data_IF_539811525726
#
_entry.id   IF_539811525726
#
_cell.length_a   1.000
_cell.length_b   1.000
_cell.length_c   1.000
_cell.angle_alpha   90.00
_cell.angle_beta   90.00
_cell.angle_gamma   90.00
#
_symmetry.space_group_name_H-M   'P 1'
#
loop_
_entity.id
_entity.type
_entity.pdbx_description
1 polymer ?
#
# COMPACT_ATOMS: atom_id res chain seq x y z
N UNK A 1 -79.67 -2.97 -74.51
CA UNK A 1 -79.48 -3.55 -72.77
C UNK A 1 -77.56 -3.52 -73.03
N UNK A 2 -77.44 -2.54 -71.56
CA UNK A 2 -76.00 -2.14 -71.09
C UNK A 2 -76.13 -1.49 -69.87
N UNK A 3 -75.57 -2.11 -69.35
CA UNK A 3 -75.50 -1.99 -67.19
C UNK A 3 -74.57 -0.98 -67.15
N UNK A 4 -74.27 0.27 -66.81
CA UNK A 4 -73.61 0.57 -65.92
C UNK A 4 -73.37 0.65 -64.50
N UNK A 5 -72.29 -0.23 -63.81
CA UNK A 5 -71.88 -0.33 -62.58
C UNK A 5 -71.22 1.21 -62.81
N UNK A 6 -71.71 2.08 -61.62
CA UNK A 6 -71.23 3.04 -60.44
C UNK A 6 -70.32 2.73 -59.97
N UNK A 7 -69.28 2.42 -59.75
CA UNK A 7 -67.80 2.54 -58.57
C UNK A 7 -67.56 3.92 -57.51
N UNK A 8 -68.09 3.59 -56.24
CA UNK A 8 -68.58 4.48 -55.42
C UNK A 8 -66.96 4.21 -54.91
N UNK A 9 -65.52 4.88 -54.94
CA UNK A 9 -64.73 5.25 -54.56
C UNK A 9 -65.06 5.76 -52.60
N UNK A 10 -64.52 4.77 -51.89
CA UNK A 10 -64.76 5.29 -50.33
C UNK A 10 -63.08 5.90 -49.90
N UNK A 11 -62.96 6.96 -49.65
CA UNK A 11 -61.30 7.16 -49.31
C UNK A 11 -61.91 7.21 -47.70
N UNK A 12 -60.78 6.12 -47.27
CA UNK A 12 -60.24 6.17 -45.72
C UNK A 12 -58.98 7.22 -45.16
N UNK A 13 -59.67 8.30 -44.62
CA UNK A 13 -58.40 8.98 -43.82
C UNK A 13 -57.67 8.11 -42.91
N UNK A 14 -56.57 7.16 -43.14
CA UNK A 14 -56.01 6.60 -42.37
C UNK A 14 -55.37 8.14 -41.30
N UNK A 15 -56.12 8.56 -39.54
CA UNK A 15 -55.24 9.03 -38.84
C UNK A 15 -53.65 8.41 -38.27
N UNK A 16 -52.65 8.85 -38.30
CA UNK A 16 -52.11 8.15 -38.08
C UNK A 16 -51.16 9.08 -36.52
N UNK A 17 -51.93 8.31 -35.71
CA UNK A 17 -51.28 9.01 -34.58
C UNK A 17 -49.90 8.64 -33.65
N UNK A 18 -49.19 9.79 -34.06
CA UNK A 18 -47.35 9.67 -33.36
C UNK A 18 -47.88 9.20 -31.98
N UNK A 19 -47.33 8.54 -31.64
CA UNK A 19 -47.29 8.31 -29.79
C UNK A 19 -46.03 8.83 -29.52
N UNK A 20 -45.52 9.79 -29.36
CA UNK A 20 -44.29 10.72 -28.67
C UNK A 20 -43.90 10.07 -27.10
N UNK A 21 -43.10 8.66 -27.35
CA UNK A 21 -42.92 8.57 -25.86
C UNK A 21 -41.90 8.92 -25.95
N UNK A 22 -41.74 10.00 -24.88
CA UNK A 22 -40.82 10.90 -24.25
C UNK A 22 -39.95 10.10 -23.25
N UNK A 23 -39.18 9.27 -23.77
CA UNK A 23 -38.22 9.12 -22.21
C UNK A 23 -37.71 9.80 -21.27
N UNK A 24 -38.17 10.30 -20.43
CA UNK A 24 -37.83 10.96 -19.08
C UNK A 24 -36.68 10.17 -18.75
N UNK A 25 -35.53 10.54 -19.11
CA UNK A 25 -33.89 10.47 -18.99
C UNK A 25 -34.27 10.71 -16.84
N UNK A 26 -34.40 10.46 -16.10
CA UNK A 26 -34.21 10.86 -14.87
C UNK A 26 -33.12 11.21 -14.67
N UNK A 27 -32.49 12.12 -13.57
CA UNK A 27 -31.18 12.65 -13.88
C UNK A 27 -30.21 11.21 -12.70
N UNK A 28 -29.47 10.94 -13.56
CA UNK A 28 -28.48 10.07 -12.51
C UNK A 28 -28.18 10.75 -11.11
N UNK A 29 -28.86 10.42 -10.15
CA UNK A 29 -28.51 10.85 -8.87
C UNK A 29 -26.57 10.50 -8.73
N UNK A 30 -25.86 11.29 -8.94
CA UNK A 30 -25.00 10.61 -8.59
C UNK A 30 -24.66 10.88 -7.21
N UNK A 31 -24.62 9.55 -6.75
CA UNK A 31 -24.55 8.89 -4.97
C UNK A 31 -23.27 9.30 -4.59
N UNK A 32 -23.27 10.33 -3.83
CA UNK A 32 -21.43 10.88 -3.18
C UNK A 32 -20.70 9.28 -2.61
N UNK A 33 -19.82 9.44 -2.38
CA UNK A 33 -18.81 8.07 -2.24
C UNK A 33 -19.11 8.05 -0.63
N UNK A 34 -19.64 9.41 -0.02
CA UNK A 34 -19.89 9.05 1.54
C UNK A 34 -20.92 8.84 1.44
N UNK A 35 -22.39 9.00 0.82
CA UNK A 35 -23.54 8.28 0.44
C UNK A 35 -23.52 6.85 0.85
N UNK A 36 -22.87 6.70 -0.23
CA UNK A 36 -22.33 5.13 -0.41
C UNK A 36 -21.67 4.30 1.17
N UNK A 37 -20.71 4.97 0.98
CA UNK A 37 -20.08 4.43 2.21
C UNK A 37 -21.40 4.63 4.19
N UNK A 38 -21.90 5.80 3.91
CA UNK A 38 -22.75 5.65 5.13
C UNK A 38 -24.30 4.96 4.68
N UNK A 39 -23.97 4.54 3.73
CA UNK A 39 -25.69 3.29 3.75
C UNK A 39 -24.87 2.05 3.54
N UNK A 40 -23.56 1.85 3.32
CA UNK A 40 -23.56 0.27 3.57
C UNK A 40 -22.88 -0.08 5.11
N UNK A 41 -22.18 1.40 6.12
CA UNK A 41 -21.82 0.93 7.09
C UNK A 41 -23.24 1.15 7.99
N UNK A 42 -24.13 2.10 7.71
CA UNK A 42 -25.47 1.74 8.12
C UNK A 42 -26.09 0.20 8.45
N UNK A 43 -25.43 -0.30 7.04
CA UNK A 43 -26.72 -2.23 6.77
C UNK A 43 -25.36 -3.14 7.78
N UNK A 44 -24.06 -2.80 7.90
CA UNK A 44 -23.07 -3.85 8.46
C UNK A 44 -22.38 -4.16 7.86
N UNK A 45 -22.27 -3.87 6.46
CA UNK A 45 -22.10 -4.61 5.38
C UNK A 45 -20.51 -3.97 5.07
N UNK A 46 -19.86 -3.37 5.77
CA UNK A 46 -18.52 -3.00 5.49
C UNK A 46 -17.57 -4.08 5.88
N UNK A 47 -17.04 -4.66 5.01
CA UNK A 47 -16.37 -4.06 3.80
C UNK A 47 -17.01 -4.51 2.61
N UNK A 48 -16.97 -3.65 1.47
CA UNK A 48 -17.32 -3.28 0.20
C UNK A 48 -16.97 -5.25 -0.63
N UNK A 49 -17.27 -5.96 -1.22
CA UNK A 49 -17.15 -6.66 -1.62
C UNK A 49 -16.26 -7.00 -2.66
N UNK A 50 -16.24 -5.77 -3.80
CA UNK A 50 -15.65 -4.76 -4.91
C UNK A 50 -15.08 -3.57 -4.56
N UNK A 51 -13.52 -3.50 -5.17
CA UNK A 51 -12.76 -2.36 -4.73
C UNK A 51 -13.37 -1.02 -5.70
N UNK A 52 -13.89 -1.65 -6.53
CA UNK A 52 -14.86 -0.61 -8.03
C UNK A 52 -16.13 -0.05 -6.89
N UNK A 53 -16.26 -0.62 -6.02
CA UNK A 53 -17.73 0.38 -4.85
C UNK A 53 -17.25 1.23 -3.99
N UNK A 54 -16.00 1.79 -3.47
CA UNK A 54 -15.47 2.48 -3.29
C UNK A 54 -15.29 3.45 -4.17
N UNK A 55 -15.48 4.04 -5.38
CA UNK A 55 -15.53 4.79 -6.55
C UNK A 55 -13.87 5.39 -5.93
N UNK A 56 -13.08 4.99 -5.55
CA UNK A 56 -11.38 5.83 -5.15
C UNK A 56 -11.00 6.46 -6.61
N UNK A 57 -10.98 5.78 -7.72
CA UNK A 57 -10.81 6.20 -8.79
C UNK A 57 -11.21 6.12 -10.40
N UNK A 58 -11.03 7.25 -10.88
CA UNK A 58 -11.77 7.56 -11.44
C UNK A 58 -11.70 7.02 -13.01
N UNK A 59 -12.63 6.71 -14.69
CA UNK A 59 -11.81 6.36 -15.55
C UNK A 59 -11.98 4.36 -15.32
N UNK A 60 -10.99 3.50 -16.14
CA UNK A 60 -10.67 2.72 -16.31
C UNK A 60 -9.92 2.22 -14.83
N UNK A 61 -10.33 1.13 -13.71
CA UNK A 61 -9.87 1.00 -12.47
C UNK A 61 -8.08 0.70 -12.60
N UNK A 62 -8.02 0.18 -13.63
CA UNK A 62 -6.26 -0.18 -13.80
C UNK A 62 -5.64 0.72 -13.35
N UNK A 63 -5.86 1.73 -14.32
CA UNK A 63 -5.23 3.35 -14.78
C UNK A 63 -4.67 3.92 -12.91
N UNK A 64 -5.54 3.19 -12.15
CA UNK A 64 -5.59 4.39 -10.63
C UNK A 64 -5.66 5.95 -10.76
N UNK A 65 -6.26 5.97 -11.38
CA UNK A 65 -6.25 7.62 -11.07
C UNK A 65 -7.24 7.84 -10.10
N UNK A 66 -6.89 9.06 -8.86
CA UNK A 66 -7.63 8.97 -7.76
C UNK A 66 -8.62 10.05 -8.37
N UNK A 67 -9.92 10.05 -7.61
CA UNK A 67 -10.88 11.14 -7.31
C UNK A 67 -10.09 12.36 -6.61
N UNK A 68 -11.39 13.57 -6.38
CA UNK A 68 -10.54 14.62 -5.72
C UNK A 68 -10.06 14.51 -4.25
N UNK A 69 -11.07 13.30 -3.53
CA UNK A 69 -11.27 13.00 -2.46
C UNK A 69 -10.01 11.76 -1.90
N UNK A 70 -9.09 11.47 -2.89
CA UNK A 70 -8.34 10.33 -2.74
C UNK A 70 -6.48 10.85 -3.29
N UNK A 71 -6.42 10.55 -1.90
CA UNK A 71 -4.66 11.72 -2.24
C UNK A 71 -3.37 10.88 -2.13
N UNK A 72 -2.57 10.66 -3.47
CA UNK A 72 -1.56 10.10 -3.30
C UNK A 72 -0.47 10.47 -2.27
N UNK A 73 0.41 9.33 -1.94
CA UNK A 73 1.05 9.47 -0.98
C UNK A 73 2.56 8.59 -1.45
N UNK A 74 3.35 8.92 -0.74
CA UNK A 74 4.86 8.12 -1.05
C UNK A 74 5.85 8.02 0.19
N UNK A 75 6.15 6.84 1.06
CA UNK A 75 6.84 6.96 1.97
C UNK A 75 8.50 7.09 1.59
N UNK A 76 9.49 7.84 2.72
CA UNK A 76 10.62 8.44 2.09
C UNK A 76 11.32 6.74 0.68
N UNK A 77 11.33 6.16 2.16
CA UNK A 77 12.00 4.77 1.67
C UNK A 77 10.67 3.78 1.40
N UNK A 78 10.64 2.61 0.05
CA UNK A 78 10.29 1.58 -0.25
C UNK A 78 10.24 1.05 0.76
N UNK A 79 9.14 -0.36 1.17
CA UNK A 79 8.90 -1.57 1.96
C UNK A 79 9.25 -2.40 1.09
N UNK A 80 9.71 -3.64 1.20
CA UNK A 80 10.25 -4.71 0.15
C UNK A 80 9.06 -5.66 0.27
N UNK A 81 8.63 -6.25 -0.88
CA UNK A 81 7.49 -7.66 -0.76
C UNK A 81 7.65 -7.75 -2.54
N UNK A 82 8.83 -8.85 -2.39
CA UNK A 82 8.84 -9.38 -3.47
C UNK A 82 9.13 -8.90 -4.74
N UNK A 83 9.76 -7.58 -4.88
CA UNK A 83 9.96 -6.64 -5.84
C UNK A 83 8.66 -5.65 -6.38
N UNK A 84 6.94 -6.26 -5.75
CA UNK A 84 6.44 -5.96 -5.98
C UNK A 84 6.19 -4.07 -6.06
N UNK A 85 6.13 -3.40 -7.24
CA UNK A 85 5.98 -1.57 -7.07
C UNK A 85 4.77 -1.54 -6.32
N UNK A 86 4.52 -0.33 -5.53
CA UNK A 86 3.53 0.13 -4.80
C UNK A 86 2.93 1.30 -5.22
N UNK A 87 1.88 1.50 -5.94
CA UNK A 87 0.69 3.21 -5.59
C UNK A 87 0.03 3.18 -4.71
N UNK A 88 0.04 4.21 -3.39
CA UNK A 88 -0.41 4.74 -2.75
C UNK A 88 -1.64 5.67 -2.29
N UNK A 89 -2.48 5.74 -1.85
CA UNK A 89 -3.18 6.78 -1.88
C UNK A 89 -4.01 7.02 -0.56
N UNK A 90 -4.79 7.72 0.20
CA UNK A 90 -4.90 7.89 1.53
C UNK A 90 -6.90 8.67 1.12
N UNK A 91 -7.51 8.14 1.37
CA UNK A 91 -9.35 9.09 1.74
C UNK A 91 -9.58 9.32 2.83
N UNK A 92 -9.58 10.60 2.74
CA UNK A 92 -10.43 11.17 4.44
C UNK A 92 -12.02 11.39 3.94
N UNK A 93 -12.57 11.30 5.09
CA UNK A 93 -14.15 11.76 5.44
C UNK A 93 -14.04 13.09 5.45
N UNK A 94 -15.17 13.53 4.13
CA UNK A 94 -15.68 15.19 4.56
C UNK A 94 -15.22 16.02 5.26
N UNK A 95 -14.82 16.88 5.52
CA UNK A 95 -15.15 17.47 6.92
C UNK A 95 -13.93 17.00 7.49
N UNK A 96 -13.51 16.27 7.80
CA UNK A 96 -12.61 15.46 8.40
C UNK A 96 -10.43 15.81 8.22
N UNK A 97 -9.91 15.96 9.17
CA UNK A 97 -8.57 15.84 9.07
C UNK A 97 -7.45 15.09 9.91
N UNK A 98 -6.65 15.31 9.68
CA UNK A 98 -5.35 14.32 10.68
C UNK A 98 -5.42 15.10 11.62
N UNK A 99 -4.09 14.92 12.22
CA UNK A 99 -3.82 15.63 13.40
C UNK A 99 -2.32 15.26 13.81
N UNK A 100 -1.40 16.47 13.61
CA UNK A 100 0.25 15.77 13.75
C UNK A 100 0.69 16.50 15.14
N UNK A 101 0.94 14.91 16.05
CA UNK A 101 1.77 15.17 17.08
C UNK A 101 2.64 15.28 16.60
N UNK A 102 3.90 15.77 17.68
CA UNK A 102 5.46 15.46 17.41
C UNK A 102 5.72 14.41 16.51
N UNK A 103 5.32 13.19 16.19
CA UNK A 103 5.88 12.21 15.45
C UNK A 103 4.96 11.16 14.96
N UNK A 104 4.12 11.48 15.35
CA UNK A 104 2.76 10.58 14.96
C UNK A 104 1.66 10.97 14.23
N UNK A 105 0.50 10.78 13.63
CA UNK A 105 -0.44 11.33 13.10
C UNK A 105 -1.26 10.61 13.10
N UNK A 106 -2.38 11.41 13.89
CA UNK A 106 -3.69 10.54 14.40
C UNK A 106 -4.61 10.92 13.05
N UNK A 107 -5.30 9.92 12.61
CA UNK A 107 -6.07 9.76 11.76
C UNK A 107 -7.44 9.72 11.92
N UNK A 108 -8.36 10.21 11.86
CA UNK A 108 -9.36 10.55 11.89
C UNK A 108 -10.25 9.04 11.89
N UNK A 109 -11.66 8.82 12.44
CA UNK A 109 -12.30 7.66 11.93
C UNK A 109 -12.75 7.46 10.29
N UNK A 110 -13.01 6.56 9.71
CA UNK A 110 -13.19 6.50 8.37
C UNK A 110 -12.50 7.00 7.47
N UNK A 111 -10.98 7.16 7.98
CA UNK A 111 -9.55 7.22 7.09
C UNK A 111 -9.69 5.79 6.19
N UNK A 112 -9.54 5.94 4.89
CA UNK A 112 -8.60 4.69 4.56
C UNK A 112 -7.78 4.89 3.76
N UNK A 113 -6.81 4.33 3.90
CA UNK A 113 -5.56 4.48 3.44
C UNK A 113 -5.58 2.85 2.08
N UNK A 114 -5.36 2.98 0.99
CA UNK A 114 -5.08 2.36 -0.05
C UNK A 114 -3.51 1.92 -0.63
N UNK A 115 -2.76 0.60 -0.76
CA UNK A 115 -2.09 0.36 -1.08
C UNK A 115 -2.48 -0.76 -2.03
N UNK A 116 -1.49 -0.15 -3.85
CA UNK A 116 -1.82 -1.31 -4.97
C UNK A 116 -0.55 -1.93 -4.92
N UNK A 117 -0.11 -3.09 -5.13
CA UNK A 117 0.52 -3.88 -5.26
C UNK A 117 0.92 -4.03 -6.94
N UNK A 118 1.90 -4.12 -7.37
CA UNK A 118 1.89 -4.18 -9.18
C UNK A 118 3.11 -4.43 -9.70
N UNK A 119 3.31 -5.12 -10.65
CA UNK A 119 4.58 -5.37 -11.44
C UNK A 119 4.54 -4.96 -13.09
N UNK A 120 5.49 -4.04 -13.27
CA UNK A 120 5.35 -3.68 -14.79
C UNK A 120 5.92 -5.03 -15.30
N UNK A 121 5.73 -5.36 -16.60
CA UNK A 121 6.01 -6.43 -17.30
C UNK A 121 7.48 -6.65 -17.06
N UNK A 122 7.82 -5.52 -17.85
CA UNK A 122 9.54 -5.07 -17.45
C UNK A 122 9.48 -4.05 -16.55
N UNK A 123 10.96 -4.36 -15.93
CA UNK A 123 11.20 -3.31 -14.82
C UNK A 123 12.53 -2.29 -15.70
N UNK A 124 12.98 -2.52 -16.75
CA UNK A 124 13.86 -1.64 -17.29
C UNK A 124 12.45 -0.74 -18.44
N UNK A 125 11.27 -0.91 -18.19
CA UNK A 125 10.62 0.20 -18.74
C UNK A 125 9.48 0.34 -17.57
N UNK A 126 9.64 0.88 -16.40
CA UNK A 126 8.41 0.70 -15.30
C UNK A 126 7.18 1.72 -15.66
N UNK A 127 7.29 2.52 -17.03
CA UNK A 127 5.47 3.30 -17.12
C UNK A 127 5.15 2.50 -18.47
N UNK A 128 5.68 1.49 -18.72
CA UNK A 128 4.83 0.41 -19.65
C UNK A 128 4.03 -0.35 -19.18
N UNK A 129 3.12 -1.54 -19.60
CA UNK A 129 2.30 -2.19 -19.03
C UNK A 129 2.89 -2.86 -17.52
N UNK A 130 1.44 -2.81 -16.70
CA UNK A 130 2.08 -3.61 -15.65
C UNK A 130 0.64 -4.59 -15.51
N UNK A 131 0.78 -5.22 -14.30
CA UNK A 131 -0.53 -5.51 -13.84
C UNK A 131 -0.55 -5.97 -12.18
N UNK A 132 -1.96 -5.29 -11.92
CA UNK A 132 -1.95 -5.14 -10.60
C UNK A 132 -2.39 -6.56 -9.67
N UNK A 133 -1.60 -6.97 -8.77
CA UNK A 133 -1.60 -8.14 -8.12
C UNK A 133 -2.50 -7.98 -7.19
N UNK A 134 -2.42 -7.00 -6.04
CA UNK A 134 -3.45 -7.07 -4.71
C UNK A 134 -3.71 -5.16 -4.57
N UNK A 135 -4.77 -5.14 -4.08
CA UNK A 135 -4.60 -4.05 -3.53
C UNK A 135 -5.63 -3.99 -2.14
N UNK A 136 -4.55 -3.92 -0.74
CA UNK A 136 -5.15 -3.70 0.63
C UNK A 136 -5.22 -2.56 1.01
N UNK A 137 -6.57 -2.62 1.72
CA UNK A 137 -7.18 -1.22 2.57
C UNK A 137 -6.94 -1.56 3.77
N UNK A 138 -6.38 -0.60 4.43
CA UNK A 138 -6.62 -0.43 5.70
C UNK A 138 -7.83 0.66 6.18
N UNK A 139 -8.48 0.28 7.12
CA UNK A 139 -9.93 1.20 7.13
C UNK A 139 -9.47 1.53 8.38
N UNK A 140 -9.73 2.58 9.13
CA UNK A 140 -10.05 3.10 10.12
C UNK A 140 -11.59 2.90 11.22
N UNK A 141 -11.62 1.79 12.00
CA UNK A 141 -13.03 2.18 11.92
C UNK A 141 -13.14 2.08 13.65
N UNK A 142 -14.35 2.06 14.19
CA UNK A 142 -15.23 1.94 15.34
C UNK A 142 -13.77 1.61 16.65
N UNK A 143 -13.33 0.53 16.03
CA UNK A 143 -12.54 -0.50 16.70
C UNK A 143 -11.21 -0.24 16.58
N UNK A 144 -10.49 0.17 16.02
CA UNK A 144 -8.84 1.05 15.54
C UNK A 144 -8.98 0.21 14.13
N UNK A 145 -7.94 0.28 12.93
CA UNK A 145 -7.66 0.04 11.98
C UNK A 145 -8.07 -1.92 11.63
N UNK A 146 -8.34 -1.87 10.46
CA UNK A 146 -8.56 -3.24 10.04
C UNK A 146 -7.94 -3.29 8.30
N UNK A 147 -7.68 -4.20 8.24
CA UNK A 147 -6.86 -4.70 6.99
C UNK A 147 -7.96 -5.77 6.08
N UNK A 148 -8.18 -5.39 4.30
CA UNK A 148 -8.54 -5.94 3.78
C UNK A 148 -8.40 -6.05 2.23
N UNK A 149 -7.69 -7.48 2.06
CA UNK A 149 -7.03 -7.66 1.10
C UNK A 149 -8.42 -7.85 -0.11
N UNK A 150 -7.59 -7.14 -1.50
CA UNK A 150 -8.23 -7.71 -2.62
C UNK A 150 -7.76 -7.64 -3.75
N UNK A 151 -7.76 -9.26 -4.39
CA UNK A 151 -7.60 -9.74 -5.27
C UNK A 151 -7.90 -9.49 -6.98
N UNK A 152 -6.87 -8.97 -7.53
CA UNK A 152 -7.32 -8.09 -8.84
C UNK A 152 -7.43 -9.05 -9.62
N UNK A 153 -8.89 -8.91 -10.60
CA UNK A 153 -9.07 -10.09 -11.93
C UNK A 153 -8.21 -9.99 -12.66
N UNK A 154 -8.15 -10.87 -14.11
CA UNK A 154 -7.00 -10.91 -14.65
C UNK A 154 -7.10 -9.98 -16.10
N UNK A 155 -8.66 -10.07 -16.44
CA UNK A 155 -8.75 -8.47 -17.16
C UNK A 155 -8.76 -7.27 -16.15
N UNK A 156 -8.35 -7.17 -15.13
CA UNK A 156 -7.50 -6.13 -14.66
C UNK A 156 -8.84 -4.84 -14.83
N UNK A 157 -10.02 -5.67 -14.54
CA UNK A 157 -11.13 -4.11 -14.63
C UNK A 157 -11.65 -4.11 -12.96
N UNK A 158 -11.31 -5.17 -12.27
CA UNK A 158 -11.84 -5.17 -10.66
C UNK A 158 -10.82 -5.93 -9.92
N UNK A 159 -10.95 -5.40 -8.61
CA UNK A 159 -10.79 -6.86 -7.64
C UNK A 159 -11.53 -7.10 -6.74
N UNK A 160 -11.74 -8.38 -5.81
CA UNK A 160 -12.56 -8.91 -4.85
C UNK A 160 -11.91 -9.02 -3.62
N UNK A 161 -12.63 -8.92 -3.02
CA UNK A 161 -12.10 -9.07 -1.06
C UNK A 161 -11.88 -10.87 -0.98
N UNK A 162 -10.88 -11.07 -0.68
CA UNK A 162 -10.38 -12.15 -0.15
C UNK A 162 -9.83 -12.16 1.01
N UNK A 163 -11.24 -12.35 2.08
CA UNK A 163 -10.27 -12.14 3.59
C UNK A 163 -9.23 -13.67 3.86
N UNK A 164 -9.56 -14.59 3.30
CA UNK A 164 -8.31 -15.92 3.30
C UNK A 164 -7.17 -15.61 2.59
N UNK A 165 -6.96 -14.47 1.67
CA UNK A 165 -5.86 -14.50 1.22
C UNK A 165 -5.78 -15.16 -0.11
N UNK A 166 -4.28 -15.25 -0.71
CA UNK A 166 -4.14 -16.04 -2.05
C UNK A 166 -3.10 -16.01 -2.29
N UNK A 167 -2.65 -17.00 -3.36
CA UNK A 167 -1.08 -17.20 -3.92
C UNK A 167 -1.59 -16.67 -5.88
N UNK A 168 -0.52 -16.31 -6.44
CA UNK A 168 -0.91 -15.50 -7.67
C UNK A 168 0.48 -15.63 -8.27
N UNK A 169 0.92 -16.36 -9.36
CA UNK A 169 1.52 -16.49 -10.03
C UNK A 169 2.11 -15.51 -11.16
N UNK A 170 3.25 -14.81 -11.04
CA UNK A 170 3.32 -13.42 -11.78
C UNK A 170 4.45 -13.45 -12.23
N UNK A 171 5.26 -13.04 -13.09
CA UNK A 171 5.86 -13.51 -14.60
C UNK A 171 6.26 -11.97 -14.64
N UNK A 172 7.30 -11.43 -14.82
CA UNK A 172 8.15 -10.11 -15.38
C UNK A 172 9.60 -10.47 -15.62
N UNK A 173 9.93 -9.19 -16.33
CA UNK A 173 11.98 -9.18 -16.96
C UNK A 173 11.63 -8.27 -15.43
N UNK A 174 13.11 -8.57 -14.92
CA UNK A 174 14.04 -8.05 -13.98
C UNK A 174 14.67 -6.83 -14.38
N UNK A 175 15.55 -5.94 -13.63
CA UNK A 175 16.55 -5.05 -14.12
C UNK A 175 17.61 -5.70 -14.74
N UNK A 176 17.64 -6.60 -14.72
CA UNK A 176 18.83 -7.72 -15.71
C UNK A 176 18.76 -7.91 -16.96
N UNK A 177 17.15 -8.28 -16.99
CA UNK A 177 16.76 -8.17 -17.82
C UNK A 177 16.37 -9.81 -18.55
N UNK A 178 16.02 -10.55 -16.91
CA UNK A 178 16.09 -11.60 -17.05
C UNK A 178 14.30 -12.16 -16.42
N UNK A 179 14.05 -13.41 -17.75
CA UNK A 179 12.45 -13.47 -17.11
C UNK A 179 12.77 -14.19 -15.63
N UNK A 180 11.63 -13.82 -14.77
CA UNK A 180 11.21 -14.23 -13.69
C UNK A 180 10.61 -14.68 -13.13
N UNK A 181 9.42 -15.27 -12.63
CA UNK A 181 8.34 -16.27 -12.40
C UNK A 181 8.31 -16.51 -10.79
N UNK A 182 7.90 -15.89 -9.78
CA UNK A 182 7.57 -15.95 -8.68
C UNK A 182 5.87 -16.18 -8.24
N UNK A 183 5.49 -16.91 -7.14
CA UNK A 183 4.79 -17.21 -6.19
C UNK A 183 4.30 -16.12 -5.31
N UNK A 184 3.44 -15.01 -5.93
CA UNK A 184 2.97 -13.63 -4.44
C UNK A 184 2.06 -14.66 -3.48
N UNK A 185 2.19 -14.28 -2.73
CA UNK A 185 1.16 -14.68 -1.87
C UNK A 185 0.88 -13.06 -0.90
N UNK A 186 -0.67 -13.33 -1.28
CA UNK A 186 -1.66 -12.53 -0.47
C UNK A 186 -2.30 -12.70 0.48
N UNK A 187 -1.56 -11.99 1.96
CA UNK A 187 -1.61 -12.76 3.33
C UNK A 187 -3.62 -12.27 3.78
N UNK A 188 -4.06 -13.47 4.14
CA UNK A 188 -5.23 -13.24 4.38
C UNK A 188 -5.22 -12.77 5.61
N UNK A 189 -6.63 -11.65 6.81
CA UNK A 189 -6.82 -10.84 7.62
C UNK A 189 -6.22 -10.86 8.66
N UNK A 190 -5.63 -12.15 9.10
CA UNK A 190 -4.88 -12.46 10.84
C UNK A 190 -3.67 -12.22 10.10
N UNK A 191 -3.10 -12.66 9.01
CA UNK A 191 -1.80 -12.25 8.56
C UNK A 191 -1.12 -11.13 8.64
N UNK A 192 -1.86 -10.05 8.39
CA UNK A 192 -1.87 -8.98 8.41
C UNK A 192 -1.35 -8.06 9.81
N UNK A 193 -2.11 -8.45 11.12
CA UNK A 193 -1.75 -8.43 12.34
C UNK A 193 -0.21 -8.65 12.91
N UNK A 194 0.74 -9.72 11.78
CA UNK A 194 1.32 -10.28 12.25
C UNK A 194 2.62 -8.98 12.02
N UNK A 195 2.51 -8.01 10.91
CA UNK A 195 3.46 -6.92 10.98
C UNK A 195 2.73 -5.51 11.21
N UNK A 196 1.04 -5.98 10.94
CA UNK A 196 0.72 -4.28 11.38
C UNK A 196 0.17 -4.32 12.75
N UNK A 197 1.17 -4.59 13.98
CA UNK A 197 1.15 -4.83 15.59
C UNK A 197 2.11 -3.68 15.70
N UNK A 198 1.17 -2.46 16.48
CA UNK A 198 1.65 -1.47 17.70
C UNK A 198 0.77 -1.66 18.85
N UNK A 199 1.68 -2.14 20.10
CA UNK A 199 0.69 -2.24 21.13
C UNK A 199 -0.70 -3.03 21.07
N UNK A 200 -0.50 -4.19 20.59
CA UNK A 200 -1.30 -5.29 20.52
C UNK A 200 -2.60 -4.49 19.66
N UNK A 201 -2.66 -3.45 18.71
CA UNK A 201 -3.76 -2.78 18.12
C UNK A 201 -2.89 -3.01 16.33
N UNK A 202 -3.83 -3.31 15.70
CA UNK A 202 -3.24 -3.05 14.21
C UNK A 202 -3.23 -1.76 13.89
N UNK A 203 -2.32 -1.14 13.40
CA UNK A 203 -1.47 -0.30 13.17
C UNK A 203 -0.75 -0.04 11.65
N UNK A 204 -1.41 1.31 10.80
CA UNK A 204 -0.31 1.91 9.44
C UNK A 204 1.38 1.12 9.67
N UNK A 205 1.86 0.70 8.47
CA UNK A 205 3.11 1.09 8.20
C UNK A 205 3.26 1.76 7.10
N UNK A 206 4.19 2.78 7.32
CA UNK A 206 5.15 3.78 6.13
C UNK A 206 4.26 5.17 5.90
N UNK A 207 3.15 5.50 7.31
CA UNK A 207 2.54 6.92 7.24
C UNK A 207 2.81 7.79 8.58
N UNK A 208 4.12 7.26 9.14
CA UNK A 208 4.74 8.01 9.84
C UNK A 208 5.19 9.47 9.48
N UNK A 209 5.50 10.65 10.21
CA UNK A 209 5.75 11.90 10.35
C UNK A 209 7.10 12.32 9.09
N UNK A 210 7.95 11.46 9.44
CA UNK A 210 9.45 11.35 9.25
C UNK A 210 9.27 10.50 7.73
N UNK A 211 8.50 9.67 7.38
CA UNK A 211 8.32 9.02 6.06
C UNK A 211 7.40 10.09 4.85
N UNK A 212 6.90 10.32 5.46
CA UNK A 212 5.60 11.39 4.40
C UNK A 212 6.67 13.00 4.54
N UNK A 213 7.37 13.46 5.53
CA UNK A 213 8.21 14.86 5.29
C UNK A 213 9.03 15.01 4.23
N UNK A 214 8.74 14.56 3.05
CA UNK A 214 9.52 14.68 1.98
C UNK A 214 8.74 15.03 0.39
N UNK A 215 9.57 15.44 -0.37
CA UNK A 215 8.56 15.67 -2.15
C UNK A 215 7.95 14.80 -2.40
N UNK A 216 6.47 15.00 -2.83
CA UNK A 216 5.89 14.36 -4.12
C UNK A 216 5.16 15.22 -5.33
N UNK A 217 5.49 14.18 -6.40
CA UNK A 217 4.65 15.10 -7.31
C UNK A 217 3.32 14.80 -7.97
N UNK A 218 2.23 16.15 -7.85
CA UNK A 218 1.07 15.88 -7.38
C UNK A 218 0.58 17.09 -8.74
N UNK A 219 -0.53 16.82 -9.57
CA UNK A 219 -0.62 17.47 -10.52
C UNK A 219 -0.81 19.00 -10.22
N UNK A 220 -1.05 19.79 -8.94
CA UNK A 220 -0.42 20.89 -8.87
C UNK A 220 1.02 21.23 -9.22
N UNK A 221 1.75 20.30 -9.35
CA UNK A 221 3.33 20.24 -9.24
C UNK A 221 4.08 19.87 -7.78
N UNK A 222 5.25 19.83 -7.93
CA UNK A 222 6.00 19.38 -6.82
C UNK A 222 5.83 19.86 -5.35
N UNK A 223 5.24 19.48 -4.20
CA UNK A 223 4.89 19.48 -2.81
C UNK A 223 5.79 18.80 -1.73
N UNK A 224 5.95 19.22 -0.27
CA UNK A 224 6.10 18.48 0.40
C UNK A 224 5.01 17.44 0.59
N UNK A 225 4.64 16.47 1.18
CA UNK A 225 3.29 15.89 1.24
C UNK A 225 2.76 16.30 2.59
N UNK A 226 3.51 16.43 3.65
CA UNK A 226 2.70 17.29 5.25
C UNK A 226 1.96 18.52 4.83
N UNK A 227 2.71 19.59 3.93
CA UNK A 227 2.60 20.76 3.28
C UNK A 227 1.53 20.73 2.23
N UNK A 228 1.51 19.69 1.39
CA UNK A 228 -0.17 19.40 0.41
C UNK A 228 -1.29 19.01 1.76
N UNK A 229 -1.12 18.67 2.39
CA UNK A 229 -2.19 17.47 2.96
C UNK A 229 -2.57 18.60 3.80
N UNK A 230 -1.65 19.67 4.36
CA UNK A 230 -2.44 21.30 5.35
C UNK A 230 -2.77 21.91 4.59
N UNK A 231 -2.22 22.29 2.91
CA UNK A 231 -3.08 23.08 2.36
C UNK A 231 -4.50 22.72 1.83
N UNK A 232 -4.46 21.05 1.79
CA UNK A 232 -5.87 20.73 1.26
C UNK A 232 -6.62 20.68 2.27
N UNK A 233 -6.51 21.52 4.05
CA UNK A 233 -6.98 21.10 4.96
C UNK A 233 -7.36 19.93 5.59
N UNK A 234 -6.47 19.11 5.45
CA UNK A 234 -6.43 17.21 5.42
C UNK A 234 -5.55 17.10 6.47
N UNK A 235 -4.65 17.95 7.22
CA UNK A 235 -3.94 17.74 8.26
C UNK A 235 -3.79 19.32 9.27
N UNK A 236 -3.72 18.95 10.41
CA UNK A 236 -3.72 20.02 11.29
C UNK A 236 -2.38 20.14 12.53
N UNK A 237 -1.51 21.13 12.94
CA UNK A 237 -0.60 20.76 13.55
C UNK A 237 0.61 20.90 12.39
N UNK A 238 1.02 20.95 11.43
CA UNK A 238 2.03 20.77 10.57
C UNK A 238 2.64 22.58 10.60
N UNK A 239 3.84 22.46 11.15
CA UNK A 239 4.19 24.06 11.51
C UNK A 239 5.56 24.22 10.59
N UNK A 240 5.71 23.46 9.39
CA UNK A 240 6.50 23.76 8.34
C UNK A 240 7.45 22.39 8.24
N UNK A 241 8.25 22.19 7.13
CA UNK A 241 9.04 20.81 7.31
C UNK A 241 10.21 21.03 7.96
N UNK A 242 10.57 21.80 8.33
CA UNK A 242 12.14 21.82 9.65
C UNK A 242 11.49 21.31 10.70
N UNK A 243 10.38 21.65 11.23
CA UNK A 243 10.34 21.47 12.46
C UNK A 243 9.97 20.18 12.71
N UNK A 244 9.81 19.10 11.49
CA UNK A 244 9.56 17.80 11.79
C UNK A 244 10.34 16.90 11.32
N UNK A 245 10.68 15.67 11.94
CA UNK A 245 11.57 14.40 11.46
C UNK A 245 11.43 14.32 9.98
N UNK A 246 12.60 13.93 9.43
CA UNK A 246 12.49 13.48 7.82
C UNK A 246 13.38 12.13 7.66
N UNK A 247 13.04 11.20 6.44
CA UNK A 247 13.68 10.16 6.43
C UNK A 247 14.57 9.80 5.00
N UNK A 248 15.50 9.66 4.92
CA UNK A 248 15.83 9.78 3.45
C UNK A 248 15.61 8.15 2.85
N UNK A 249 15.72 8.48 1.69
CA UNK A 249 15.64 7.34 0.65
C UNK A 249 16.86 5.79 0.82
N UNK A 250 16.45 4.64 1.23
CA UNK A 250 17.87 4.29 1.25
C UNK A 250 18.58 3.79 -0.14
N UNK A 251 17.66 4.10 -1.49
CA UNK A 251 17.95 3.56 -2.65
C UNK A 251 18.78 4.71 -3.57
N UNK A 252 19.23 5.83 -2.68
CA UNK A 252 19.77 6.75 -3.17
C UNK A 252 21.47 6.89 -2.80
N UNK A 253 21.89 6.24 -3.72
CA UNK A 253 23.68 5.59 -3.34
C UNK A 253 24.30 6.77 -3.02
N UNK A 254 24.40 8.20 -3.52
CA UNK A 254 24.60 9.21 -2.99
C UNK A 254 24.97 9.69 -2.13
N UNK A 255 23.51 9.50 -1.03
CA UNK A 255 23.99 9.11 0.44
C UNK A 255 24.70 8.23 1.48
N UNK A 256 25.03 8.97 2.82
CA UNK A 256 25.98 7.89 3.28
C UNK A 256 25.52 6.92 3.64
N UNK A 257 25.99 5.63 3.30
CA UNK A 257 25.64 4.55 3.94
C UNK A 257 24.86 3.88 4.81
N UNK A 258 25.66 4.58 6.32
CA UNK A 258 25.06 4.47 7.74
C UNK A 258 23.41 4.41 7.46
N UNK A 259 23.46 6.11 6.96
CA UNK A 259 21.65 6.61 7.00
C UNK A 259 21.21 5.76 6.09
N UNK A 260 21.72 5.50 4.79
CA UNK A 260 20.71 4.28 4.75
C UNK A 260 20.36 3.21 4.59
N UNK A 261 21.36 2.78 5.69
CA UNK A 261 21.28 1.13 6.06
C UNK A 261 19.87 1.48 7.58
N UNK A 262 20.01 2.63 8.06
CA UNK A 262 19.06 2.71 8.94
C UNK A 262 17.47 3.75 8.67
N UNK A 263 17.86 3.74 7.31
CA UNK A 263 16.40 3.74 6.55
C UNK A 263 15.56 2.75 5.76
N UNK A 264 16.99 2.12 5.75
CA UNK A 264 16.66 0.28 5.25
C UNK A 264 15.50 -0.23 6.44
N UNK A 265 16.20 -0.29 6.97
CA UNK A 265 15.52 -1.16 8.42
C UNK A 265 14.75 -0.73 9.12
N UNK A 266 14.49 1.02 9.26
CA UNK A 266 13.37 1.37 9.97
C UNK A 266 11.98 0.77 9.08
N UNK A 267 11.90 1.18 7.55
CA UNK A 267 10.86 0.79 6.73
C UNK A 267 10.56 -0.74 6.73
N UNK A 268 11.35 -1.18 6.82
CA UNK A 268 11.49 -2.92 6.60
C UNK A 268 11.32 -3.80 7.83
N UNK A 269 12.07 -3.05 8.90
CA UNK A 269 11.79 -4.00 10.15
C UNK A 269 11.52 -3.57 11.55
N UNK A 270 11.34 -2.02 11.58
CA UNK A 270 10.78 -1.55 12.58
C UNK A 270 9.72 -1.75 13.22
N UNK A 271 9.03 -2.13 12.04
CA UNK A 271 7.37 -1.89 12.65
C UNK A 271 7.57 -3.06 13.40
N UNK A 272 7.75 -4.21 13.15
CA UNK A 272 8.23 -5.73 14.39
C UNK A 272 9.33 -5.37 15.24
N UNK A 273 11.05 -4.53 15.22
CA UNK A 273 11.46 -4.61 16.13
C UNK A 273 11.32 -3.19 16.72
N UNK A 274 10.48 -3.07 17.26
CA UNK A 274 10.53 -1.68 18.43
C UNK A 274 10.11 -1.80 19.26
N UNK A 275 10.12 -0.93 20.81
CA UNK A 275 9.40 -1.00 21.82
C UNK A 275 8.24 -1.41 22.04
N UNK A 276 7.23 -1.04 21.28
CA UNK A 276 5.92 -0.83 20.61
C UNK A 276 5.34 -2.68 19.56
N UNK A 277 6.76 -2.78 19.08
CA UNK A 277 6.51 -4.29 18.06
C UNK A 277 5.96 -5.53 18.50
N UNK A 278 5.94 -6.23 17.81
CA UNK A 278 5.39 -7.92 17.58
C UNK A 278 6.89 -8.60 18.75
N UNK A 279 8.27 -8.03 17.99
CA UNK A 279 9.18 -8.80 18.10
C UNK A 279 10.05 -7.73 19.36
N UNK A 280 9.51 -7.29 20.34
CA UNK A 280 9.87 -6.27 21.13
C UNK A 280 11.04 -6.90 22.26
N UNK A 281 10.24 -8.44 22.43
CA UNK A 281 11.17 -9.04 23.54
C UNK A 281 12.52 -9.46 22.76
N UNK A 282 12.79 -9.61 21.42
CA UNK A 282 14.35 -9.46 20.82
C UNK A 282 14.94 -8.50 21.69
N UNK A 283 14.57 -7.46 21.89
CA UNK A 283 14.82 -6.21 22.67
C UNK A 283 16.30 -5.77 21.03
N UNK A 284 15.70 -6.39 19.49
CA UNK A 284 16.61 -5.66 18.57
C UNK A 284 14.86 -4.24 18.03
N UNK A 285 15.76 -3.38 18.06
CA UNK A 285 15.12 -1.89 18.02
C UNK A 285 15.85 -1.19 16.62
N UNK A 286 14.73 -1.15 15.82
CA UNK A 286 15.74 -1.04 14.27
C UNK A 286 15.12 0.03 13.87
N UNK A 287 14.57 1.01 14.49
CA UNK A 287 14.05 2.35 14.18
C UNK A 287 15.11 3.27 13.83
N UNK A 288 14.73 4.50 12.51
CA UNK A 288 15.85 5.52 12.21
C UNK A 288 16.64 6.21 12.86
N UNK A 289 15.85 6.55 13.97
CA UNK A 289 16.65 7.31 15.50
C UNK A 289 17.97 6.54 16.33
N UNK A 290 17.41 5.55 16.32
CA UNK A 290 18.59 4.59 17.21
C UNK A 290 19.64 4.57 17.26
N UNK A 291 20.35 5.16 18.29
CA UNK A 291 22.07 5.17 18.22
C UNK A 291 22.30 4.36 19.40
N UNK A 292 21.74 3.07 20.00
CA UNK A 292 21.87 2.02 20.80
C UNK A 292 22.38 1.00 20.23
N UNK A 293 24.10 0.75 19.99
CA UNK A 293 24.66 0.10 19.55
C UNK A 293 24.33 -1.65 19.63
N UNK A 294 23.75 -2.17 20.96
CA UNK A 294 23.23 -2.88 21.57
C UNK A 294 21.59 -3.41 21.26
N UNK A 295 20.76 -2.03 20.71
CA UNK A 295 19.56 -2.37 19.98
C UNK A 295 19.53 -2.53 19.40
N UNK A 296 20.37 -1.80 18.02
CA UNK A 296 20.77 -2.31 16.94
C UNK A 296 21.46 -3.52 16.68
N UNK A 297 21.85 -4.27 17.78
CA UNK A 297 22.03 -5.91 17.94
C UNK A 297 23.80 -6.31 17.64
N UNK A 298 24.18 -4.70 17.47
CA UNK A 298 25.59 -4.98 17.90
C UNK A 298 26.44 -5.96 18.79
N UNK A 299 27.27 -7.17 18.46
CA UNK A 299 27.57 -7.75 19.58
C UNK A 299 26.78 -8.38 20.67
N UNK A 300 25.09 -8.30 20.08
CA UNK A 300 24.24 -9.30 21.12
C UNK A 300 24.14 -10.75 20.63
N UNK A 301 23.80 -11.47 21.97
CA UNK A 301 23.24 -12.47 21.92
C UNK A 301 21.84 -12.84 20.95
N UNK A 302 21.77 -13.39 20.19
CA UNK A 302 19.98 -13.21 20.05
C UNK A 302 19.06 -13.85 21.16
N UNK A 303 17.83 -13.26 21.54
CA UNK A 303 16.77 -13.69 21.74
C UNK A 303 15.63 -14.51 21.00
N UNK A 304 15.90 -15.53 21.67
CA UNK A 304 14.11 -16.35 20.52
C UNK A 304 14.98 -16.86 18.82
N UNK A 305 15.56 -16.49 18.74
CA UNK A 305 16.20 -16.91 17.14
C UNK A 305 15.90 -18.28 16.97
N UNK A 306 15.82 -19.19 17.84
CA UNK A 306 15.55 -20.46 17.06
C UNK A 306 16.62 -20.71 16.64
N UNK A 307 16.52 -21.72 15.23
CA UNK A 307 17.09 -22.31 13.83
C UNK A 307 17.17 -21.02 12.97
N UNK A 308 16.98 -19.92 13.32
CA UNK A 308 17.38 -18.68 12.68
C UNK A 308 18.57 -17.87 12.97
N UNK A 309 18.92 -18.70 13.92
CA UNK A 309 20.59 -18.21 14.53
C UNK A 309 21.23 -18.92 13.63
N UNK A 310 20.69 -20.09 12.96
CA UNK A 310 22.12 -20.62 12.55
C UNK A 310 23.56 -21.26 13.05
N UNK A 311 24.20 -21.01 12.45
CA UNK A 311 25.61 -21.36 13.81
C UNK A 311 26.02 -20.07 13.78
N UNK A 312 25.69 -19.02 14.45
CA UNK A 312 25.78 -17.69 14.43
C UNK A 312 26.17 -17.05 16.29
N UNK A 313 26.34 -16.48 16.79
CA UNK A 313 26.69 -16.03 18.09
C UNK A 313 25.74 -14.63 18.49
N UNK A 314 25.86 -13.73 17.52
CA UNK A 314 25.47 -12.15 17.60
C UNK A 314 24.53 -12.01 16.37
N UNK A 315 23.63 -11.17 16.62
CA UNK A 315 22.86 -10.71 15.53
C UNK A 315 23.97 -9.92 14.95
N UNK A 316 25.01 -8.49 15.31
CA UNK A 316 25.62 -8.42 14.50
C UNK A 316 27.00 -8.37 14.65
N UNK A 317 28.29 -8.99 14.21
CA UNK A 317 29.48 -9.13 14.08
C UNK A 317 30.21 -7.86 13.44
N UNK A 318 30.55 -7.13 14.09
CA UNK A 318 31.11 -5.46 13.19
C UNK A 318 32.36 -6.05 12.53
N UNK A 319 32.31 -6.03 11.45
CA UNK A 319 33.25 -6.05 9.96
C UNK A 319 33.00 -7.30 9.81
N UNK A 320 32.00 -7.96 9.93
CA UNK A 320 31.91 -9.44 9.64
C UNK A 320 29.97 -10.00 9.44
N UNK A 321 29.74 -9.47 8.20
CA UNK A 321 28.46 -9.23 8.13
C UNK A 321 27.81 -10.65 7.83
N UNK A 322 29.27 -11.81 7.19
CA UNK A 322 28.37 -13.26 6.90
C UNK A 322 28.98 -13.98 8.33
N UNK A 323 29.25 -13.85 9.15
CA UNK A 323 29.15 -13.87 10.45
C UNK A 323 28.02 -13.42 11.54
N UNK A 324 26.86 -12.67 10.58
CA UNK A 324 26.00 -12.21 11.61
C UNK A 324 24.55 -12.90 11.05
N UNK A 325 23.96 -12.90 11.82
CA UNK A 325 22.52 -13.52 12.47
C UNK A 325 21.64 -12.94 11.21
N UNK A 326 21.62 -10.99 11.41
CA UNK A 326 20.60 -10.40 10.60
C UNK A 326 20.95 -10.78 9.03
N UNK A 327 22.05 -10.62 8.57
CA UNK A 327 22.57 -11.04 7.06
C UNK A 327 21.97 -12.11 6.64
N UNK A 328 22.39 -13.52 7.81
CA UNK A 328 21.89 -15.03 7.23
C UNK A 328 20.34 -14.85 7.03
N UNK A 329 19.46 -14.04 8.08
CA UNK A 329 18.42 -14.42 8.05
C UNK A 329 17.73 -13.53 6.95
N UNK A 330 17.87 -12.39 6.81
CA UNK A 330 17.76 -11.70 5.66
C UNK A 330 18.00 -12.56 3.97
N UNK A 331 18.86 -13.01 4.15
CA UNK A 331 19.76 -13.85 2.64
C UNK A 331 18.90 -15.21 2.98
N UNK A 332 17.90 -15.49 3.42
CA UNK A 332 17.33 -17.14 3.18
C UNK A 332 15.23 -16.58 3.40
N UNK A 333 15.28 -17.88 2.56
CA UNK A 333 13.66 -17.72 2.16
C UNK A 333 13.12 -18.73 2.91
N UNK A 334 13.72 -19.94 4.02
CA UNK A 334 13.61 -21.03 4.63
C UNK A 334 12.54 -20.48 5.77
N UNK A 335 11.41 -21.42 6.29
CA UNK A 335 10.34 -21.19 7.18
C UNK A 335 11.30 -20.98 8.16
N UNK A 336 11.01 -20.59 9.36
CA UNK A 336 12.03 -20.70 10.79
C UNK A 336 13.21 -20.07 10.87
N UNK A 337 13.65 -19.78 9.87
CA UNK A 337 15.17 -18.77 9.62
C UNK A 337 14.68 -17.35 9.04
N UNK A 338 14.17 -17.17 7.79
CA UNK A 338 13.81 -15.98 7.13
C UNK A 338 13.00 -15.02 8.04
N UNK A 339 13.60 -13.78 7.85
CA UNK A 339 13.13 -12.71 8.26
C UNK A 339 13.39 -11.42 7.14
N UNK A 340 11.79 -10.87 6.83
CA UNK A 340 10.85 -11.24 7.56
C UNK A 340 10.38 -12.26 7.48
N UNK A 341 9.55 -13.21 7.95
CA UNK A 341 9.18 -14.43 8.06
C UNK A 341 7.71 -14.56 7.38
N UNK A 342 6.93 -13.28 7.07
CA UNK A 342 5.69 -13.25 6.11
C UNK A 342 6.32 -11.85 5.13
N UNK A 343 5.17 -11.99 3.91
CA UNK A 343 4.92 -10.99 3.11
C UNK A 343 6.42 -10.96 1.88
N UNK A 344 6.89 -11.75 1.88
CA UNK A 344 8.11 -12.46 0.75
C UNK A 344 8.08 -14.02 0.26
N UNK A 345 8.39 -13.86 -0.74
CA UNK A 345 9.03 -15.16 -1.01
C UNK A 345 10.08 -15.02 -1.43
N UNK A 346 10.94 -14.18 -1.75
CA UNK A 346 12.14 -13.78 -2.37
C UNK A 346 12.78 -13.25 -1.54
N UNK A 347 14.43 -13.37 -1.89
CA UNK A 347 15.16 -12.56 -1.41
C UNK A 347 15.76 -11.36 -2.07
N UNK A 348 15.31 -10.21 -0.96
CA UNK A 348 16.04 -8.49 -1.18
C UNK A 348 17.66 -8.59 -1.71
N UNK A 349 17.68 -8.72 -2.79
CA UNK A 349 19.27 -9.01 -3.05
C UNK A 349 20.24 -7.62 -2.58
N UNK A 350 19.66 -6.31 -3.01
CA UNK A 350 20.28 -5.29 -2.52
C UNK A 350 20.17 -4.57 -1.31
N UNK A 351 18.96 -5.06 -0.61
CA UNK A 351 19.00 -4.68 0.56
C UNK A 351 19.74 -5.65 1.46
N UNK A 352 19.85 -7.32 1.01
CA UNK A 352 21.24 -7.59 1.95
C UNK A 352 22.55 -7.11 1.85
N UNK A 353 22.63 -7.06 0.37
CA UNK A 353 23.86 -6.14 0.29
C UNK A 353 24.32 -4.59 0.80
N UNK A 354 23.23 -4.12 1.06
CA UNK A 354 22.97 -2.77 1.72
C UNK A 354 23.73 -2.72 3.08
N UNK A 355 23.38 -3.66 3.78
CA UNK A 355 23.12 -4.37 5.37
C UNK A 355 24.86 -4.92 5.22
N UNK A 356 24.76 -6.33 4.12
CA UNK A 356 26.45 -6.26 4.33
C UNK A 356 27.19 -5.36 4.16
N UNK A 357 27.25 -4.20 3.68
CA UNK A 357 28.40 -3.23 3.07
C UNK A 357 27.95 -2.36 4.30
N UNK A 358 27.11 -2.27 5.14
CA UNK A 358 27.04 -1.17 6.20
C UNK A 358 27.86 -2.13 7.61
N UNK A 359 27.61 -3.50 7.64
CA UNK A 359 28.06 -3.79 9.22
C UNK A 359 29.35 -4.14 8.63
N UNK A 360 29.77 -4.22 7.19
CA UNK A 360 31.50 -4.67 7.20
C UNK A 360 32.36 -3.73 6.78
N UNK A 361 31.46 -2.00 7.10
CA UNK A 361 32.57 -1.06 7.73
C UNK A 361 31.74 -0.22 8.94
N UNK A 362 31.29 -0.87 9.68
CA UNK A 362 31.70 -0.79 11.33
C UNK A 362 33.07 -0.84 11.68
N UNK A 363 33.08 -0.55 12.86
CA UNK A 363 34.71 -0.64 13.39
C UNK A 363 35.05 -0.77 14.82
#
# INVERSE_FOLDING_TARGET
>A
MRTHIVFRRIHILLSITILTVACKTEPETTVTKEQALKEESADGKYPYERLSTYGFFSGELNKLVPVNEVIPYRPASSLFTDYALKSRFIYFPEGTKATLTSDEIDFPQGTILIKNFYYPENFRKPKGPRRIIETRLLINGDNGWIAYPYIWNESQTDAILKIVGGEIEVSFTDYDGEGQIINYIVPNKNQCKTCHNKNESLAPIGVKVQHLNNDLEYPSGKSNQLAHWAELGKLEGFEGEKAHPYMINYEDKNLPLNDRAMAYLDINCSHCHSAEGPASTSGLFLTYDQTDPRKLGVNKIPVAAGNGAGTFDFDIVPGKADESIITHRMNSTEVGIAMPELGRTTVHKEGVQLIKDWINNMK
#
